data_IF_032631905180
#
_entry.id   IF_032631905180
#
_cell.length_a   1.000
_cell.length_b   1.000
_cell.length_c   1.000
_cell.angle_alpha   90.00
_cell.angle_beta   90.00
_cell.angle_gamma   90.00
#
_symmetry.space_group_name_H-M   'P 1'
#
loop_
_entity.id
_entity.type
_entity.pdbx_description
1 polymer ?
#
# COMPACT_ATOMS: atom_id res chain seq x y z
N UNK A 1 7.04 -13.12 -31.57
CA UNK A 1 7.20 -13.14 -30.26
C UNK A 1 7.41 -12.03 -29.43
N UNK A 2 8.50 -11.62 -29.80
CA UNK A 2 8.81 -10.54 -28.76
C UNK A 2 8.10 -9.16 -28.58
N UNK A 3 8.18 -9.10 -30.10
CA UNK A 3 6.82 -7.70 -30.68
C UNK A 3 5.53 -7.84 -30.20
N UNK A 4 4.69 -8.96 -30.32
CA UNK A 4 3.39 -9.30 -29.62
C UNK A 4 3.51 -9.50 -28.55
N UNK A 5 4.58 -9.70 -27.54
CA UNK A 5 4.50 -9.62 -25.70
C UNK A 5 4.68 -8.25 -25.60
N UNK A 6 5.62 -7.49 -26.12
CA UNK A 6 5.57 -5.98 -25.77
C UNK A 6 4.12 -5.08 -26.29
N UNK A 7 3.91 -5.81 -27.34
CA UNK A 7 2.20 -4.85 -27.11
C UNK A 7 1.16 -5.60 -26.62
N UNK A 8 1.15 -6.47 -25.95
CA UNK A 8 0.38 -6.91 -25.09
C UNK A 8 0.60 -6.31 -23.58
N UNK A 9 1.75 -5.91 -23.52
CA UNK A 9 2.41 -5.41 -22.01
C UNK A 9 1.97 -3.97 -22.10
N UNK A 10 2.45 -2.70 -23.74
CA UNK A 10 1.47 -1.81 -23.53
C UNK A 10 0.12 -1.65 -23.74
N UNK A 11 -0.46 -2.24 -24.29
CA UNK A 11 -1.89 -2.52 -23.97
C UNK A 11 -2.45 -2.95 -22.27
N UNK A 12 -2.12 -3.89 -21.47
CA UNK A 12 -2.58 -3.62 -20.78
C UNK A 12 -1.84 -2.69 -19.41
N UNK A 13 -1.04 -2.33 -19.98
CA UNK A 13 0.00 -1.45 -19.02
C UNK A 13 -0.98 0.20 -19.46
N UNK A 14 -1.43 0.15 -20.38
CA UNK A 14 -2.55 1.32 -20.86
C UNK A 14 -3.73 1.00 -20.35
N UNK A 15 -4.56 -0.15 -20.17
CA UNK A 15 -5.70 -0.52 -19.78
C UNK A 15 -5.48 0.06 -18.00
N UNK A 16 -4.39 -0.29 -17.15
CA UNK A 16 -3.95 -0.09 -16.03
C UNK A 16 -4.26 1.41 -15.35
N UNK A 17 -3.32 2.34 -16.56
CA UNK A 17 -2.70 3.45 -16.26
C UNK A 17 -4.08 4.07 -16.55
N UNK A 18 -5.56 3.67 -17.40
CA UNK A 18 -6.40 4.63 -17.48
C UNK A 18 -7.34 4.01 -16.44
N UNK A 19 -7.56 2.74 -16.09
CA UNK A 19 -8.53 2.52 -14.85
C UNK A 19 -7.98 3.13 -13.72
N UNK A 20 -6.84 3.32 -13.36
CA UNK A 20 -6.20 4.11 -12.40
C UNK A 20 -6.75 5.46 -12.29
N UNK A 21 -6.20 5.99 -13.55
CA UNK A 21 -6.70 7.63 -13.58
C UNK A 21 -8.29 7.83 -13.71
N UNK A 22 -9.10 7.14 -13.84
CA UNK A 22 -10.42 7.49 -14.18
C UNK A 22 -11.07 6.76 -12.58
N UNK A 23 -10.49 5.37 -12.03
CA UNK A 23 -10.69 5.51 -10.48
C UNK A 23 -10.45 6.44 -9.31
N UNK A 24 -8.84 6.30 -9.15
CA UNK A 24 -8.43 7.41 -8.05
C UNK A 24 -8.19 8.05 -8.40
N UNK A 25 -7.68 9.06 -9.51
CA UNK A 25 -6.83 9.90 -10.11
C UNK A 25 -7.77 11.22 -9.63
N UNK A 26 -8.80 11.31 -9.38
CA UNK A 26 -9.69 12.87 -8.96
C UNK A 26 -8.97 12.63 -7.37
N UNK A 27 -9.21 11.36 -6.63
CA UNK A 27 -9.20 11.30 -5.01
C UNK A 27 -8.12 11.35 -4.85
N UNK A 28 -7.01 10.98 -5.32
CA UNK A 28 -5.62 10.95 -5.12
C UNK A 28 -5.08 12.62 -4.82
N UNK A 29 -5.53 13.23 -6.53
CA UNK A 29 -5.26 15.03 -6.10
C UNK A 29 -5.53 15.47 -5.16
N UNK A 30 -6.78 15.18 -4.27
CA UNK A 30 -7.39 15.93 -3.19
C UNK A 30 -6.98 15.19 -1.75
N UNK A 31 -6.17 14.39 -1.68
CA UNK A 31 -5.81 13.44 -0.43
C UNK A 31 -4.55 14.18 -0.42
N UNK A 32 -4.88 15.04 0.89
CA UNK A 32 -3.19 15.52 1.16
C UNK A 32 -2.63 14.61 2.00
N UNK A 33 -2.94 13.69 2.74
CA UNK A 33 -2.12 12.87 3.16
C UNK A 33 -1.79 11.58 2.68
N UNK A 34 -0.09 11.57 2.72
CA UNK A 34 0.61 10.39 1.38
C UNK A 34 -0.01 8.98 2.01
N UNK A 35 0.07 8.54 3.19
CA UNK A 35 -0.20 7.69 3.67
C UNK A 35 -1.60 7.12 3.53
N UNK A 36 -2.69 7.53 3.94
CA UNK A 36 -3.98 7.64 3.02
C UNK A 36 -4.15 6.91 1.25
N UNK A 37 -3.36 7.96 0.55
CA UNK A 37 -2.65 7.89 -0.87
C UNK A 37 -2.35 6.54 -1.31
N UNK A 38 -1.03 5.72 -0.02
CA UNK A 38 -1.16 4.59 -0.61
C UNK A 38 -1.85 3.42 -0.52
N UNK A 39 -2.59 3.74 0.65
CA UNK A 39 -3.75 2.99 1.36
C UNK A 39 -5.02 2.62 -0.30
N UNK A 40 -5.29 3.86 -0.57
CA UNK A 40 -6.39 3.85 -1.72
C UNK A 40 -5.81 3.50 -2.78
N UNK A 41 -4.52 3.43 -3.26
CA UNK A 41 -3.81 2.79 -4.46
C UNK A 41 -3.64 1.62 -4.12
N UNK A 42 -3.32 0.65 -2.81
CA UNK A 42 -3.23 -0.63 -2.62
C UNK A 42 -4.56 -1.16 -2.93
N UNK A 43 -5.95 -0.30 -2.36
CA UNK A 43 -7.19 -1.04 -2.37
C UNK A 43 -7.56 -1.08 -3.90
N UNK A 44 -7.33 0.44 -4.48
CA UNK A 44 -7.13 -0.42 -6.42
C UNK A 44 -6.75 -1.15 -6.86
N UNK A 45 -5.28 -1.71 -6.75
CA UNK A 45 -4.64 -2.42 -7.29
C UNK A 45 -5.24 -3.71 -6.65
N UNK A 46 -5.60 -3.92 -5.80
CA UNK A 46 -6.18 -5.15 -4.68
C UNK A 46 -7.30 -5.81 -5.71
N UNK A 47 -8.37 -4.69 -5.67
CA UNK A 47 -9.60 -4.75 -6.77
C UNK A 47 -9.54 -4.93 -7.73
N UNK A 48 -8.71 -4.12 -8.59
CA UNK A 48 -8.38 -4.53 -10.09
C UNK A 48 -7.73 -6.17 -10.42
N UNK A 49 -6.46 -6.24 -9.67
CA UNK A 49 -6.16 -7.31 -10.09
C UNK A 49 -7.48 -8.60 -9.57
N UNK A 50 -7.55 -8.40 -8.74
CA UNK A 50 -8.83 -9.66 -7.84
C UNK A 50 -9.80 -9.54 -8.93
N UNK A 51 -10.71 -8.89 -9.68
CA UNK A 51 -11.18 -8.65 -10.81
C UNK A 51 -10.70 -9.99 -12.17
N UNK A 52 -9.49 -9.26 -12.25
CA UNK A 52 -8.85 -9.74 -12.95
C UNK A 52 -8.72 -11.57 -13.00
N UNK A 53 -8.18 -11.84 -11.73
CA UNK A 53 -7.68 -13.12 -11.29
C UNK A 53 -9.20 -13.85 -11.50
N UNK A 54 -10.23 -13.58 -10.89
CA UNK A 54 -11.38 -14.47 -10.88
C UNK A 54 -12.03 -15.04 -12.29
N UNK A 55 -11.43 -14.38 -12.84
CA UNK A 55 -11.81 -14.64 -14.59
C UNK A 55 -11.65 -15.61 -15.20
N UNK A 56 -9.96 -16.50 -14.85
CA UNK A 56 -9.34 -17.79 -15.18
C UNK A 56 -10.06 -18.47 -13.84
N UNK A 57 -10.76 -18.14 -13.22
CA UNK A 57 -11.17 -19.22 -12.13
C UNK A 57 -12.49 -19.61 -12.27
N UNK A 58 -12.98 -18.49 -12.88
CA UNK A 58 -14.47 -18.54 -13.28
C UNK A 58 -14.20 -19.44 -14.67
N UNK A 59 -13.12 -19.69 -15.51
CA UNK A 59 -13.43 -20.27 -16.19
C UNK A 59 -13.15 -21.86 -16.21
N UNK A 60 -11.88 -22.13 -15.04
CA UNK A 60 -11.76 -23.57 -14.18
C UNK A 60 -13.38 -23.84 -13.67
N UNK A 61 -14.23 -23.00 -13.06
CA UNK A 61 -15.51 -23.18 -12.47
C UNK A 61 -16.41 -24.00 -13.24
N UNK A 62 -16.79 -23.33 -14.87
CA UNK A 62 -17.16 -23.40 -15.85
C UNK A 62 -16.75 -24.86 -16.48
N UNK A 63 -15.73 -25.37 -16.76
CA UNK A 63 -15.21 -26.45 -16.74
C UNK A 63 -15.59 -27.61 -15.84
N UNK A 64 -15.20 -27.67 -14.25
CA UNK A 64 -15.71 -28.38 -13.28
C UNK A 64 -17.59 -28.38 -13.64
N UNK A 65 -18.04 -27.87 -14.67
CA UNK A 65 -19.20 -27.35 -13.99
C UNK A 65 -19.93 -27.33 -12.54
N UNK A 66 -19.19 -26.81 -11.59
CA UNK A 66 -19.49 -26.10 -10.30
C UNK A 66 -20.55 -25.38 -9.96
N UNK A 67 -21.82 -25.35 -9.78
CA UNK A 67 -23.20 -24.04 -9.64
C UNK A 67 -23.03 -23.43 -8.51
N UNK A 68 -21.95 -23.80 -7.78
CA UNK A 68 -21.98 -22.59 -6.99
C UNK A 68 -21.06 -22.02 -6.96
N UNK A 69 -19.74 -22.28 -7.51
CA UNK A 69 -18.36 -21.36 -7.87
C UNK A 69 -19.21 -20.68 -8.99
N UNK A 70 -19.78 -21.21 -9.65
CA UNK A 70 -20.77 -20.21 -10.81
C UNK A 70 -21.25 -19.30 -10.24
N UNK A 71 -22.33 -19.40 -9.22
CA UNK A 71 -22.87 -18.07 -8.85
C UNK A 71 -22.06 -17.39 -8.38
N UNK A 72 -21.58 -17.41 -7.11
CA UNK A 72 -20.35 -17.12 -6.01
C UNK A 72 -19.84 -15.90 -6.70
N UNK A 73 -18.97 -16.61 -7.92
CA UNK A 73 -17.61 -15.85 -8.61
C UNK A 73 -18.29 -14.68 -9.20
N UNK A 74 -19.39 -14.50 -10.14
CA UNK A 74 -19.42 -13.59 -10.12
C UNK A 74 -20.24 -12.64 -9.26
N UNK A 75 -20.97 -12.63 -8.20
CA UNK A 75 -21.41 -12.34 -6.71
C UNK A 75 -20.49 -11.62 -6.23
N UNK A 76 -19.03 -12.19 -6.23
CA UNK A 76 -17.91 -11.72 -5.49
C UNK A 76 -17.68 -10.12 -6.37
N UNK A 77 -17.40 -10.85 -7.73
CA UNK A 77 -16.98 -9.85 -9.21
C UNK A 77 -17.77 -8.55 -9.36
N UNK A 78 -19.34 -8.86 -9.08
CA UNK A 78 -19.72 -7.52 -8.86
C UNK A 78 -19.85 -6.56 -7.38
N UNK A 79 -19.56 -7.42 -6.08
CA UNK A 79 -19.32 -6.46 -4.90
C UNK A 79 -18.14 -5.65 -5.07
N UNK A 80 -17.31 -6.59 -6.04
CA UNK A 80 -15.72 -5.33 -6.22
C UNK A 80 -15.64 -4.91 -6.48
N UNK A 81 -17.05 -4.91 -8.04
CA UNK A 81 -17.08 -3.70 -9.07
C UNK A 81 -17.62 -2.32 -8.27
N UNK A 82 -18.31 -3.01 -7.46
CA UNK A 82 -18.94 -1.65 -6.71
C UNK A 82 -18.02 -1.21 -5.49
N UNK A 83 -17.22 -1.89 -4.84
CA UNK A 83 -16.11 -1.23 -4.11
C UNK A 83 -14.94 -0.56 -5.06
N UNK A 84 -14.89 -0.64 -6.11
CA UNK A 84 -14.29 0.40 -7.64
C UNK A 84 -15.22 1.47 -7.69
N UNK A 85 -16.41 1.10 -7.81
CA UNK A 85 -17.32 2.52 -7.98
C UNK A 85 -17.09 3.44 -6.60
N UNK A 86 -17.40 3.20 -5.02
CA UNK A 86 -17.48 4.05 -4.16
C UNK A 86 -15.80 4.42 -3.94
N UNK A 87 -14.65 4.02 -4.34
CA UNK A 87 -13.23 4.55 -4.56
C UNK A 87 -12.66 5.36 -5.43
N UNK A 88 -14.21 5.49 -6.65
CA UNK A 88 -14.30 6.44 -7.42
C UNK A 88 -15.22 8.07 -6.74
N UNK A 89 -15.89 7.42 -6.06
CA UNK A 89 -16.77 8.51 -5.24
C UNK A 89 -16.35 9.00 -4.52
N UNK A 90 -15.05 9.24 -4.35
CA UNK A 90 -13.78 9.04 -3.11
C UNK A 90 -14.43 8.75 -1.88
N UNK A 91 -14.99 7.94 -1.76
CA UNK A 91 -15.16 6.81 0.25
C UNK A 91 -14.41 6.77 0.24
N UNK A 92 -13.85 6.92 2.00
CA UNK A 92 -13.08 6.57 3.26
C UNK A 92 -12.12 5.15 2.82
N UNK A 93 -11.26 4.96 2.60
CA UNK A 93 -10.31 3.96 2.22
C UNK A 93 -10.92 2.78 3.18
N UNK A 94 -10.86 2.89 4.72
CA UNK A 94 -10.97 2.54 5.45
C UNK A 94 -12.45 2.01 5.66
N UNK A 95 -13.21 2.35 4.85
CA UNK A 95 -14.38 2.19 4.38
C UNK A 95 -14.63 0.94 3.46
N UNK A 96 -13.95 0.96 2.34
CA UNK A 96 -13.99 0.45 1.29
C UNK A 96 -13.14 -0.98 1.28
N UNK A 97 -12.03 -0.87 2.28
CA UNK A 97 -11.39 -2.20 2.76
C UNK A 97 -11.90 -2.83 3.55
N UNK A 98 -12.76 -2.13 4.06
CA UNK A 98 -13.88 -3.38 5.19
C UNK A 98 -14.66 -3.90 5.17
N UNK A 99 -15.19 -3.68 3.62
CA UNK A 99 -16.42 -4.08 3.14
C UNK A 99 -15.27 -5.02 1.77
N UNK A 100 -14.65 -4.70 1.11
CA UNK A 100 -13.59 -5.35 0.58
C UNK A 100 -13.09 -6.64 1.18
N UNK A 101 -12.43 -6.79 2.42
CA UNK A 101 -11.98 -7.27 3.06
C UNK A 101 -12.81 -8.75 3.76
N UNK A 102 -14.33 -7.52 4.26
CA UNK A 102 -15.66 -8.81 4.81
C UNK A 102 -16.19 -9.61 3.52
N UNK A 103 -15.94 -9.00 2.25
CA UNK A 103 -16.40 -10.01 1.25
C UNK A 103 -16.20 -10.63 0.93
N UNK A 104 -14.39 -10.56 0.85
CA UNK A 104 -13.29 -11.76 -0.18
C UNK A 104 -13.21 -12.71 1.15
N UNK A 105 -13.85 -12.68 2.42
CA UNK A 105 -13.66 -13.51 3.32
C UNK A 105 -14.88 -14.24 3.67
N UNK A 106 -16.34 -13.94 3.57
CA UNK A 106 -17.14 -14.49 3.66
C UNK A 106 -17.61 -15.29 2.48
N UNK A 107 -17.59 -14.70 1.43
CA UNK A 107 -17.77 -15.34 0.07
C UNK A 107 -17.18 -16.82 -0.23
N UNK A 108 -15.76 -16.76 -0.31
CA UNK A 108 -14.86 -17.81 0.03
C UNK A 108 -15.15 -19.00 1.43
N UNK A 109 -15.88 -18.14 2.19
CA UNK A 109 -16.16 -19.19 3.22
C UNK A 109 -17.59 -19.87 2.87
N UNK A 110 -18.64 -18.95 2.57
CA UNK A 110 -19.55 -19.98 1.78
C UNK A 110 -19.53 -20.32 0.66
N UNK A 111 -18.70 -21.11 -0.23
CA UNK A 111 -17.95 -21.30 -1.26
C UNK A 111 -17.66 -22.70 -0.76
N UNK A 112 -16.25 -22.33 -0.27
CA UNK A 112 -15.89 -23.63 0.82
C UNK A 112 -17.10 -24.55 1.63
N UNK A 113 -17.61 -23.86 2.31
CA UNK A 113 -18.96 -24.75 2.99
C UNK A 113 -19.79 -25.77 2.06
N UNK A 114 -20.37 -24.83 0.93
CA UNK A 114 -21.16 -25.40 0.09
C UNK A 114 -20.15 -26.62 -0.94
N UNK A 115 -19.08 -26.71 -1.04
CA UNK A 115 -17.78 -27.45 -2.01
C UNK A 115 -17.61 -28.20 -0.43
N UNK A 116 -17.90 -29.36 0.17
CA UNK A 116 -17.59 -30.77 0.82
C UNK A 116 -16.72 -30.02 2.04
N UNK A 117 -16.95 -28.62 2.24
CA UNK A 117 -16.05 -27.69 3.32
C UNK A 117 -14.53 -27.91 3.43
N UNK A 118 -14.61 -27.64 2.01
CA UNK A 118 -12.85 -27.90 1.26
C UNK A 118 -11.73 -26.43 2.32
N UNK A 119 -10.71 -27.46 2.63
CA UNK A 119 -9.86 -26.55 2.91
C UNK A 119 -8.81 -26.17 2.86
N UNK A 120 -8.82 -26.55 1.03
CA UNK A 120 -7.52 -26.66 0.76
C UNK A 120 -6.82 -24.86 0.44
N UNK A 121 -5.79 -25.26 -0.45
CA UNK A 121 -4.80 -24.04 0.05
C UNK A 121 -5.68 -22.57 -1.08
N UNK A 122 -5.78 -22.83 -1.88
CA UNK A 122 -6.78 -21.85 -2.76
C UNK A 122 -7.69 -21.36 -1.86
N UNK A 123 -8.26 -21.85 -0.58
CA UNK A 123 -9.34 -21.09 0.43
C UNK A 123 -8.27 -20.14 0.98
N UNK A 124 -7.62 -21.08 1.90
CA UNK A 124 -6.86 -20.60 2.85
C UNK A 124 -5.82 -19.37 2.01
N UNK A 125 -5.60 -19.14 1.00
CA UNK A 125 -4.71 -17.71 0.41
C UNK A 125 -5.83 -16.78 0.66
N UNK A 126 -6.78 -16.99 -0.06
CA UNK A 126 -7.54 -15.97 -0.20
C UNK A 126 -8.29 -15.32 1.39
N UNK A 127 -8.31 -16.45 2.58
CA UNK A 127 -8.66 -15.82 3.44
C UNK A 127 -7.29 -14.87 4.23
N UNK A 128 -6.64 -15.37 4.15
CA UNK A 128 -5.04 -15.04 4.17
C UNK A 128 -5.14 -13.57 3.47
N UNK A 129 -5.24 -13.06 2.68
CA UNK A 129 -5.19 -12.08 1.75
C UNK A 129 -6.52 -11.05 2.64
N UNK A 130 -7.80 -11.72 2.54
CA UNK A 130 -8.72 -10.83 3.46
C UNK A 130 -8.15 -10.24 4.48
N UNK A 131 -7.54 -10.81 5.38
CA UNK A 131 -7.45 -10.59 6.91
C UNK A 131 -6.47 -9.65 6.93
N UNK A 132 -4.82 -9.79 5.86
CA UNK A 132 -4.06 -8.93 5.73
C UNK A 132 -4.47 -7.66 4.91
N UNK A 133 -5.48 -7.35 4.22
CA UNK A 133 -6.58 -6.31 3.44
C UNK A 133 -7.19 -5.65 4.85
N UNK A 134 -7.59 -6.55 5.45
CA UNK A 134 -7.62 -5.42 6.64
C UNK A 134 -7.42 -5.32 7.94
N UNK A 135 -5.93 -5.52 7.98
CA UNK A 135 -4.95 -5.01 8.91
C UNK A 135 -4.39 -3.85 7.92
N UNK A 136 -4.00 -3.48 7.14
CA UNK A 136 -3.22 -2.55 6.53
C UNK A 136 -4.76 -1.34 6.10
N UNK A 137 -5.59 -1.54 5.75
CA UNK A 137 -6.59 -0.66 5.37
C UNK A 137 -7.30 0.05 6.20
N UNK A 138 -7.59 -1.12 7.51
CA UNK A 138 -8.78 -0.78 7.95
C UNK A 138 -8.22 -0.46 9.75
N UNK A 139 -7.56 -1.97 10.47
CA UNK A 139 -7.04 -1.45 11.73
C UNK A 139 -6.84 -3.11 11.95
N UNK A 140 -5.88 -3.18 13.01
CA UNK A 140 -5.61 -4.47 13.47
C UNK A 140 -6.95 -5.38 14.66
N UNK A 141 -7.94 -4.51 15.00
CA UNK A 141 -9.16 -4.54 15.87
C UNK A 141 -9.93 -5.89 14.53
N UNK A 142 -10.44 -5.00 13.80
CA UNK A 142 -11.16 -5.39 12.40
C UNK A 142 -10.28 -6.84 11.77
N UNK A 143 -8.62 -6.88 11.75
CA UNK A 143 -8.10 -8.17 11.16
C UNK A 143 -8.11 -9.26 12.21
N UNK A 144 -8.04 -8.95 13.74
CA UNK A 144 -8.81 -10.40 14.58
C UNK A 144 -9.93 -10.31 14.77
N UNK A 145 -11.01 -9.69 14.46
CA UNK A 145 -12.30 -10.25 14.43
C UNK A 145 -12.37 -10.84 13.18
N UNK A 146 -11.89 -10.35 12.30
CA UNK A 146 -11.64 -11.55 10.84
C UNK A 146 -11.27 -12.84 11.01
N UNK A 147 -10.34 -12.69 11.50
CA UNK A 147 -9.47 -14.15 12.39
C UNK A 147 -10.19 -14.81 13.03
N UNK A 148 -10.51 -14.32 14.05
CA UNK A 148 -11.86 -15.18 14.73
C UNK A 148 -12.85 -15.77 14.47
N UNK A 149 -13.35 -14.93 13.28
CA UNK A 149 -14.71 -15.29 12.57
C UNK A 149 -13.96 -16.82 11.84
N UNK A 150 -12.70 -16.41 11.39
CA UNK A 150 -12.24 -17.26 10.70
C UNK A 150 -11.93 -19.36 11.27
N UNK A 151 -11.32 -18.32 12.58
CA UNK A 151 -10.96 -19.52 13.76
C UNK A 151 -12.50 -20.12 13.88
N UNK A 152 -13.62 -19.67 14.26
CA UNK A 152 -14.77 -20.40 14.50
C UNK A 152 -15.16 -21.07 13.57
N UNK A 153 -15.42 -20.86 12.57
CA UNK A 153 -15.91 -21.68 11.02
C UNK A 153 -14.69 -22.83 10.87
N UNK A 154 -13.88 -23.10 11.06
CA UNK A 154 -12.54 -24.18 10.63
C UNK A 154 -12.96 -24.93 11.89
N UNK A 155 -13.51 -24.69 13.12
CA UNK A 155 -13.75 -25.37 14.17
C UNK A 155 -14.93 -25.93 13.97
N UNK A 156 -16.10 -25.33 13.57
CA UNK A 156 -17.44 -26.31 13.12
C UNK A 156 -16.74 -26.91 12.10
N UNK A 157 -16.41 -26.56 10.89
CA UNK A 157 -15.78 -27.38 10.06
C UNK A 157 -15.38 -28.96 10.57
N UNK A 158 -14.57 -28.39 11.32
CA UNK A 158 -13.89 -29.32 12.23
C UNK A 158 -14.94 -30.42 13.13
N UNK A 159 -16.06 -30.08 13.49
CA UNK A 159 -16.91 -30.90 14.27
C UNK A 159 -17.34 -31.17 13.61
N UNK A 160 -18.04 -30.91 12.27
CA UNK A 160 -18.99 -31.11 11.22
C UNK A 160 -18.37 -32.59 10.96
N UNK A 161 -16.85 -32.74 10.43
CA UNK A 161 -16.17 -34.12 9.49
C UNK A 161 -15.77 -35.21 10.67
N UNK A 162 -15.61 -34.70 12.70
CA UNK A 162 -15.10 -35.69 13.44
C UNK A 162 -16.43 -36.38 13.34
N UNK A 163 -17.78 -35.56 13.43
CA UNK A 163 -19.45 -36.48 13.69
C UNK A 163 -19.88 -36.74 12.48
N UNK A 164 -19.01 -36.71 10.82
CA UNK A 164 -19.94 -37.71 9.75
C UNK A 164 -21.01 -36.93 9.47
N UNK A 165 -20.93 -35.37 10.21
CA UNK A 165 -22.46 -35.31 9.03
C UNK A 165 -22.40 -34.81 7.58
N UNK A 166 -23.39 -35.66 7.39
CA UNK A 166 -23.30 -34.95 6.29
C UNK A 166 -24.08 -33.83 5.11
N UNK A 167 -23.62 -32.60 4.78
CA UNK A 167 -23.74 -31.43 4.46
C UNK A 167 -23.70 -32.01 2.72
N UNK A 168 -24.49 -31.14 1.81
CA UNK A 168 -24.40 -30.53 1.23
C UNK A 168 -23.06 -30.44 0.11
N UNK A 169 -23.15 -31.39 -0.85
CA UNK A 169 -21.60 -31.01 -1.83
C UNK A 169 -22.24 -30.70 -3.34
N UNK A 170 -21.56 -29.34 -3.56
CA UNK A 170 -22.67 -29.39 -4.95
C UNK A 170 -21.61 -29.91 -6.02
N UNK A 171 -23.14 -30.36 -7.30
CA UNK A 171 -22.93 -31.13 -8.52
C UNK A 171 -21.38 -30.14 -9.15
N UNK A 172 -20.83 -31.58 -9.59
CA UNK A 172 -19.24 -30.82 -10.51
C UNK A 172 -18.56 -30.88 -9.01
N UNK A 173 -18.21 -30.63 -8.15
CA UNK A 173 -16.82 -30.70 -7.43
C UNK A 173 -16.59 -32.62 -7.24
N UNK A 174 -15.53 -32.51 -7.70
CA UNK A 174 -14.56 -33.70 -7.66
C UNK A 174 -13.36 -33.70 -7.14
N UNK A 175 -12.88 -34.49 -6.52
CA UNK A 175 -11.82 -34.47 -5.54
C UNK A 175 -10.42 -34.61 -6.62
N UNK A 176 -10.64 -35.40 -7.67
CA UNK A 176 -9.68 -35.62 -8.89
C UNK A 176 -9.68 -34.16 -9.86
N UNK A 177 -10.42 -33.69 -9.85
CA UNK A 177 -10.46 -31.95 -10.33
C UNK A 177 -9.77 -31.48 -9.79
N UNK A 178 -10.31 -31.28 -8.25
CA UNK A 178 -9.23 -29.91 -7.74
C UNK A 178 -7.59 -30.47 -7.41
N UNK A 179 -7.48 -31.80 -7.46
CA UNK A 179 -6.14 -32.27 -7.58
C UNK A 179 -5.52 -31.71 -8.48
N UNK A 180 -5.74 -31.52 -9.75
CA UNK A 180 -5.07 -30.78 -10.89
C UNK A 180 -5.36 -29.56 -10.73
N UNK A 181 -6.29 -28.66 -10.74
CA UNK A 181 -6.72 -27.56 -10.48
C UNK A 181 -6.23 -26.56 -9.25
N UNK A 182 -5.99 -26.71 -8.30
CA UNK A 182 -5.50 -26.78 -7.26
C UNK A 182 -3.96 -25.72 -7.04
N UNK A 183 -3.11 -26.41 -8.09
CA UNK A 183 -1.77 -26.39 -8.58
C UNK A 183 -1.64 -24.84 -8.93
N UNK A 184 -2.56 -24.66 -10.21
CA UNK A 184 -3.07 -24.01 -11.05
C UNK A 184 -3.32 -22.76 -10.37
N UNK A 185 -4.89 -22.84 -9.94
CA UNK A 185 -5.32 -21.35 -8.51
C UNK A 185 -3.93 -21.30 -8.27
N UNK A 186 -3.27 -21.75 -7.25
CA UNK A 186 -2.32 -21.27 -5.55
C UNK A 186 -1.70 -20.72 -6.64
N UNK A 187 -0.55 -20.75 -8.05
CA UNK A 187 0.12 -20.03 -8.56
C UNK A 187 -0.62 -18.89 -8.75
N UNK A 188 -1.90 -18.76 -9.44
CA UNK A 188 -2.50 -17.13 -9.67
C UNK A 188 -2.34 -16.52 -8.72
N UNK A 189 -2.79 -16.94 -7.55
CA UNK A 189 -3.51 -16.62 -6.20
C UNK A 189 -1.68 -15.74 -5.85
N UNK A 190 -0.96 -16.64 -5.86
CA UNK A 190 0.59 -16.40 -5.16
C UNK A 190 1.11 -15.47 -6.05
N UNK A 191 1.08 -15.42 -7.45
CA UNK A 191 1.51 -14.34 -8.39
C UNK A 191 0.44 -12.60 -7.84
N UNK A 192 -0.43 -12.92 -7.65
CA UNK A 192 -1.60 -12.19 -7.36
C UNK A 192 -0.85 -11.18 -5.79
N UNK A 193 -0.74 -12.15 -5.10
CA UNK A 193 -0.15 -11.99 -3.44
C UNK A 193 1.14 -11.00 -3.95
N UNK A 194 2.22 -11.54 -4.36
CA UNK A 194 3.52 -11.10 -4.77
C UNK A 194 3.22 -9.54 -5.25
N UNK A 195 2.70 -9.23 -6.42
CA UNK A 195 2.03 -7.82 -7.33
C UNK A 195 1.16 -7.08 -5.92
N UNK A 196 0.47 -7.45 -5.09
CA UNK A 196 -0.31 -6.48 -4.42
C UNK A 196 0.18 -6.11 -3.50
N UNK A 197 1.10 -7.47 -2.74
CA UNK A 197 2.16 -6.58 -1.55
C UNK A 197 3.84 -5.76 -2.08
N UNK A 198 3.99 -6.66 -2.99
CA UNK A 198 5.29 -6.29 -3.51
C UNK A 198 5.21 -4.65 -3.68
N UNK A 199 3.83 -4.09 -4.93
CA UNK A 199 3.64 -2.78 -4.84
C UNK A 199 3.66 -2.11 -3.92
N UNK A 200 2.74 -2.45 -2.80
CA UNK A 200 2.44 -1.91 -1.80
C UNK A 200 3.34 -1.39 -0.71
N UNK A 201 4.90 -2.39 -0.73
CA UNK A 201 5.99 -2.11 0.61
C UNK A 201 6.77 -1.36 -0.53
N UNK A 202 6.98 -1.35 -2.38
CA UNK A 202 7.50 -0.46 -2.87
C UNK A 202 6.98 0.94 -2.73
N UNK A 203 5.90 1.30 -2.95
CA UNK A 203 5.35 2.66 -2.52
C UNK A 203 5.54 3.04 -1.05
N UNK A 204 5.37 2.24 -0.14
CA UNK A 204 5.85 2.84 1.35
C UNK A 204 7.26 3.43 1.41
N UNK A 205 8.23 2.32 0.53
CA UNK A 205 9.55 2.45 1.04
C UNK A 205 10.15 3.87 -0.24
N UNK A 206 9.54 4.38 -1.31
CA UNK A 206 9.34 5.51 -2.11
C UNK A 206 8.99 6.62 -1.11
N UNK A 207 7.87 6.34 -0.20
CA UNK A 207 7.27 7.63 0.33
C UNK A 207 8.75 7.94 1.40
N UNK A 208 9.01 6.86 2.36
CA UNK A 208 9.69 7.05 3.50
C UNK A 208 10.99 7.80 3.15
N UNK A 209 11.32 7.39 1.18
CA UNK A 209 12.48 8.32 0.96
C UNK A 209 12.39 9.82 0.68
N UNK A 210 10.87 9.73 0.01
CA UNK A 210 11.22 11.23 0.06
C UNK A 210 10.92 11.90 0.91
N UNK A 211 10.44 11.66 2.04
CA UNK A 211 10.06 12.18 3.46
C UNK A 211 11.63 12.27 3.90
N UNK A 212 12.49 11.52 3.99
CA UNK A 212 13.78 11.42 4.50
C UNK A 212 14.37 12.98 3.48
N UNK A 213 14.17 12.83 2.35
CA UNK A 213 14.88 13.89 1.41
C UNK A 213 14.31 15.23 1.46
N UNK A 214 12.90 15.32 1.84
CA UNK A 214 12.30 16.51 2.41
C UNK A 214 12.66 16.78 3.72
N UNK A 215 13.17 16.19 4.64
CA UNK A 215 13.94 16.81 5.75
C UNK A 215 15.16 17.11 5.64
N UNK A 216 15.54 16.20 5.06
CA UNK A 216 17.06 16.55 4.62
C UNK A 216 16.98 17.75 3.76
N UNK A 217 16.29 18.64 3.20
CA UNK A 217 15.91 19.84 2.55
C UNK A 217 15.79 20.99 3.20
N UNK A 218 14.77 20.78 4.20
CA UNK A 218 14.64 21.80 5.18
C UNK A 218 15.54 21.42 6.67
N UNK A 219 16.42 20.70 7.09
CA UNK A 219 17.47 21.12 7.41
C UNK A 219 18.65 21.61 6.71
N UNK A 220 18.81 21.39 5.65
CA UNK A 220 19.88 22.32 4.70
C UNK A 220 18.98 23.63 4.38
N UNK A 221 17.85 24.00 4.17
CA UNK A 221 17.48 25.08 4.30
C UNK A 221 17.98 26.26 5.55
N UNK A 222 17.16 25.32 6.54
CA UNK A 222 17.88 26.16 7.93
C UNK A 222 19.38 26.25 8.19
N UNK A 223 20.33 25.67 7.63
CA UNK A 223 21.65 25.65 7.92
C UNK A 223 21.78 26.86 7.47
N UNK A 224 20.95 26.89 6.11
CA UNK A 224 21.46 27.71 5.24
C UNK A 224 21.13 29.08 5.01
N UNK A 225 20.17 29.51 6.01
CA UNK A 225 19.57 30.59 6.59
C UNK A 225 20.30 30.83 7.85
N UNK A 226 21.06 30.61 8.65
CA UNK A 226 21.55 30.41 9.64
C UNK A 226 23.16 31.17 9.46
N UNK A 227 23.73 30.46 7.90
CA UNK A 227 25.16 30.63 8.17
C UNK A 227 24.63 32.22 7.03
N UNK A 228 23.96 32.21 6.39
CA UNK A 228 23.56 33.71 5.79
C UNK A 228 23.57 34.70 6.63
N UNK A 229 22.49 34.34 7.72
CA UNK A 229 22.12 35.94 8.71
C UNK A 229 23.65 36.05 9.37
N UNK A 230 24.91 34.91 10.32
CA UNK A 230 25.77 35.22 10.17
C UNK A 230 26.88 35.91 9.02
N UNK A 231 26.74 35.34 8.43
CA UNK A 231 27.63 35.43 6.72
C UNK A 231 27.21 37.82 7.02
N UNK A 232 26.16 38.09 6.85
CA UNK A 232 25.26 39.28 6.77
C UNK A 232 25.82 39.99 8.03
N UNK A 233 26.04 39.43 9.13
CA UNK A 233 26.40 40.08 10.37
C UNK A 233 27.47 40.55 10.24
N UNK A 234 28.66 39.16 9.89
CA UNK A 234 30.29 39.44 9.52
C UNK A 234 30.21 40.86 8.37
N UNK A 235 29.92 40.62 7.73
CA UNK A 235 29.76 41.87 6.54
C UNK A 235 29.18 43.10 6.98
N UNK A 236 28.34 43.49 8.13
CA UNK A 236 28.46 44.48 8.80
C UNK A 236 29.38 44.91 9.48
N UNK A 237 30.04 43.68 10.15
CA UNK A 237 31.22 44.02 10.80
C UNK A 237 32.19 44.40 10.33
N UNK A 238 32.36 44.12 9.54
CA UNK A 238 33.71 44.02 8.02
C UNK A 238 33.68 46.40 7.47
N UNK A 239 32.66 45.98 7.30
CA UNK A 239 32.20 47.18 6.85
C UNK A 239 32.15 48.39 8.07
N UNK A 240 31.92 48.22 9.56
CA UNK A 240 31.90 49.15 10.50
C UNK A 240 33.63 49.57 10.93
N UNK A 241 33.91 47.74 10.80
CA UNK A 241 35.79 48.29 11.08
C UNK A 241 36.37 48.75 10.25
N UNK A 242 36.07 48.61 9.04
CA UNK A 242 36.89 49.93 7.87
C UNK A 242 36.54 51.63 7.99
N UNK A 243 35.24 51.81 8.31
CA UNK A 243 34.74 53.09 8.73
C UNK A 243 36.12 53.47 10.33
N UNK A 244 36.44 52.88 11.38
CA UNK A 244 36.46 52.90 12.00
C UNK A 244 38.07 53.18 11.73
N UNK A 245 38.60 51.75 10.89
CA UNK A 245 39.77 52.06 10.47
C UNK A 245 40.45 53.67 9.93
N UNK A 246 39.31 53.63 9.31
CA UNK A 246 39.76 55.28 8.00
C UNK A 246 39.75 56.28 9.41
N UNK A 247 38.67 56.44 10.53
CA UNK A 247 38.79 57.36 11.72
C UNK A 247 39.67 56.81 12.71
N UNK A 248 40.91 56.39 12.73
CA UNK A 248 41.75 55.99 13.93
C UNK A 248 41.57 55.54 14.73
N UNK A 249 40.25 55.10 14.95
CA UNK A 249 39.16 54.27 16.31
C UNK A 249 39.93 52.74 16.79
N UNK A 250 41.22 52.78 17.18
CA UNK A 250 41.60 51.13 17.06
C UNK A 250 41.06 50.18 18.14
N UNK A 251 40.16 51.12 19.50
CA UNK A 251 39.50 49.72 20.11
C UNK A 251 38.34 49.18 19.65
N UNK A 252 37.36 50.21 18.28
CA UNK A 252 36.39 49.98 18.18
C UNK A 252 36.56 49.17 16.93
N UNK A 253 37.77 49.07 15.87
CA UNK A 253 38.74 47.98 15.46
C UNK A 253 38.91 46.33 16.14
N UNK A 254 39.38 46.52 17.53
CA UNK A 254 39.54 45.77 18.13
C UNK A 254 38.62 44.49 18.47
N UNK A 255 37.01 44.86 18.61
CA UNK A 255 35.91 44.60 19.11
C UNK A 255 35.16 43.60 17.87
N UNK A 256 35.48 44.59 16.57
CA UNK A 256 34.82 44.47 15.16
C UNK A 256 35.38 43.03 15.17
N UNK A 257 36.92 42.69 15.12
CA UNK A 257 37.21 41.75 14.50
C UNK A 257 37.10 40.76 15.55
N UNK A 258 37.30 40.89 17.02
CA UNK A 258 36.64 39.91 18.07
C UNK A 258 35.25 39.38 17.61
N UNK A 259 34.49 40.13 17.46
CA UNK A 259 33.15 39.90 17.20
C UNK A 259 33.14 39.20 15.94
N UNK A 260 33.77 39.44 14.72
CA UNK A 260 33.67 38.65 13.57
C UNK A 260 34.30 37.41 13.68
N UNK A 261 35.23 37.12 14.69
CA UNK A 261 35.92 35.83 15.01
C UNK A 261 35.07 34.99 15.16
N UNK A 262 34.46 35.18 16.51
CA UNK A 262 33.28 34.65 17.26
C UNK A 262 31.84 34.31 16.46
N UNK A 263 31.99 34.95 15.69
CA UNK A 263 30.69 34.41 14.31
C UNK A 263 30.82 33.53 13.41
N UNK A 264 32.37 33.49 12.88
CA UNK A 264 32.62 32.90 12.34
C UNK A 264 33.09 31.32 12.92
N UNK A 265 33.66 31.08 14.28
CA UNK A 265 33.24 30.21 14.75
C UNK A 265 32.56 29.51 15.62
N UNK A 266 31.01 30.57 15.76
CA UNK A 266 29.80 29.95 15.57
C UNK A 266 29.06 29.37 14.39
N UNK A 267 29.20 29.62 13.09
CA UNK A 267 29.78 29.10 11.80
C UNK A 267 29.88 27.76 11.99
N UNK A 268 31.14 27.39 12.32
CA UNK A 268 31.92 26.46 12.30
C UNK A 268 31.09 25.06 13.18
N UNK A 269 31.12 26.09 14.43
CA UNK A 269 30.02 24.53 15.26
C UNK A 269 29.08 24.44 14.85
N UNK A 270 28.34 24.77 14.13
CA UNK A 270 26.56 24.82 13.45
C UNK A 270 27.20 23.99 12.70
N UNK A 271 28.12 23.93 11.66
CA UNK A 271 28.45 23.50 10.38
C UNK A 271 28.99 21.86 11.25
N UNK A 272 29.65 21.64 12.26
CA UNK A 272 30.22 20.31 12.62
C UNK A 272 29.03 19.64 13.52
N UNK A 273 27.85 20.62 14.11
CA UNK A 273 26.88 19.60 14.67
C UNK A 273 25.57 19.14 13.60
N UNK A 274 26.17 19.72 12.45
CA UNK A 274 25.18 19.38 11.62
C UNK A 274 25.93 18.11 10.50
N UNK A 275 27.06 17.77 11.07
CA UNK A 275 27.78 16.39 10.71
C UNK A 275 27.87 15.64 11.43
N UNK A 276 27.63 15.44 12.60
CA UNK A 276 27.49 14.65 13.66
C UNK A 276 26.21 14.24 13.77
N UNK A 277 25.06 14.09 13.56
CA UNK A 277 23.36 14.10 13.04
C UNK A 277 23.36 13.48 11.90
#
# INVERSE_FOLDING_TARGET
>A
MAKHFRNAWLFTKSIYLSSEKAVIGNVLQHTEDTYEQAKLRLIFDYLFFYILLLFPVMLLAMISQNEVNLVLIPCLATVLSVCLYLLSRGVAARVVGLITSCCTLLIPILSSFLNNQDLSPRYAIVWSMSILLAYITVSIRTALVLCSLLCAYLCAVAYIKINGITVYVSSGYSDTFQLMSNPVTVILYMLFLIRALGQYYRNIISMEQQRTLEKQKQHLSLINQNLTKQFLLVKGFSRSGKAAFIKGETELLDACFTEIEKQCGSAISYLNEAQED
#
